data_IF_622453583926
#
_entry.id   IF_622453583926
#
_cell.length_a   1.000
_cell.length_b   1.000
_cell.length_c   1.000
_cell.angle_alpha   90.00
_cell.angle_beta   90.00
_cell.angle_gamma   90.00
#
_symmetry.space_group_name_H-M   'P 1'
#
loop_
_entity.id
_entity.type
_entity.pdbx_description
1 polymer ?
#
# COMPACT_ATOMS: atom_id res chain seq x y z
N UNK A 1 -17.13 -3.22 18.91
CA UNK A 1 -16.55 -4.20 18.84
C UNK A 1 -14.98 -4.38 18.23
N UNK A 2 -13.80 -4.49 18.89
CA UNK A 2 -12.80 -4.56 18.33
C UNK A 2 -12.80 -6.57 17.37
N UNK A 3 -12.14 -6.29 16.51
CA UNK A 3 -12.14 -7.78 16.01
C UNK A 3 -10.90 -8.77 16.44
N UNK A 4 -10.73 -9.23 17.50
CA UNK A 4 -9.88 -10.48 17.94
C UNK A 4 -9.60 -11.63 16.94
N UNK A 5 -8.99 -11.54 16.64
CA UNK A 5 -8.51 -13.15 16.25
C UNK A 5 -8.59 -14.48 17.29
N UNK A 6 -9.79 -14.92 17.07
CA UNK A 6 -9.76 -16.58 17.71
C UNK A 6 -9.44 -17.69 17.19
N UNK A 7 -9.09 -17.67 15.90
CA UNK A 7 -8.77 -19.24 15.75
C UNK A 7 -8.47 -19.03 14.06
N UNK A 8 -7.97 -20.04 13.62
CA UNK A 8 -8.22 -20.67 12.42
C UNK A 8 -9.22 -21.77 11.74
N UNK A 9 -10.05 -21.47 11.02
CA UNK A 9 -10.64 -22.38 10.32
C UNK A 9 -10.76 -22.72 8.83
N UNK A 10 -10.34 -24.21 8.04
CA UNK A 10 -9.87 -24.30 6.68
C UNK A 10 -11.30 -23.94 6.30
N UNK A 11 -11.57 -23.71 4.54
CA UNK A 11 -12.28 -23.59 3.84
C UNK A 11 -13.50 -25.25 3.59
N UNK A 12 -12.19 -25.98 3.64
CA UNK A 12 -12.62 -27.38 3.94
C UNK A 12 -13.66 -27.89 4.96
N UNK A 13 -12.97 -27.46 6.53
CA UNK A 13 -13.82 -28.05 7.56
C UNK A 13 -15.08 -27.15 7.71
N UNK A 14 -15.00 -26.15 7.33
CA UNK A 14 -15.73 -25.33 7.63
C UNK A 14 -17.36 -25.77 6.73
N UNK A 15 -17.30 -25.78 5.57
CA UNK A 15 -17.99 -26.10 4.45
C UNK A 15 -18.76 -28.57 4.72
N UNK A 16 -17.91 -29.00 5.15
CA UNK A 16 -18.12 -29.91 5.62
C UNK A 16 -19.14 -30.14 6.89
N UNK A 17 -18.85 -29.39 7.76
CA UNK A 17 -19.31 -29.43 9.04
C UNK A 17 -20.79 -28.64 8.47
N UNK A 18 -20.71 -27.57 7.88
CA UNK A 18 -21.70 -27.02 7.39
C UNK A 18 -23.50 -28.06 6.88
N UNK A 19 -22.29 -29.09 5.32
CA UNK A 19 -22.94 -29.95 5.22
C UNK A 19 -23.74 -30.69 5.72
N UNK A 20 -22.71 -30.96 6.98
CA UNK A 20 -22.78 -32.10 7.28
C UNK A 20 -24.19 -32.25 8.87
N UNK A 21 -23.87 -30.79 9.54
CA UNK A 21 -25.23 -30.60 10.04
C UNK A 21 -26.50 -29.92 9.60
N UNK A 22 -26.81 -29.92 8.24
CA UNK A 22 -27.85 -29.80 7.42
C UNK A 22 -28.59 -31.08 7.00
N UNK A 23 -27.51 -32.54 7.08
CA UNK A 23 -27.74 -33.86 7.12
C UNK A 23 -28.58 -34.08 7.91
N UNK A 24 -29.06 -35.12 7.90
CA UNK A 24 -29.81 -36.42 9.04
C UNK A 24 -28.42 -36.81 9.52
N UNK A 25 -28.37 -36.81 10.96
CA UNK A 25 -29.48 -37.03 12.01
C UNK A 25 -29.49 -35.36 12.71
N UNK A 26 -28.89 -34.26 11.92
CA UNK A 26 -29.15 -33.34 13.21
C UNK A 26 -30.25 -32.30 12.35
N UNK A 27 -30.37 -32.41 11.20
CA UNK A 27 -30.95 -31.92 9.69
C UNK A 27 -31.10 -30.15 10.57
N UNK A 28 -30.43 -29.28 10.52
CA UNK A 28 -30.50 -27.53 11.27
C UNK A 28 -31.00 -27.38 9.69
N UNK A 29 -31.54 -26.23 10.49
CA UNK A 29 -31.81 -25.07 9.68
C UNK A 29 -31.03 -24.45 8.81
N UNK A 30 -31.35 -23.90 7.76
CA UNK A 30 -29.99 -23.06 7.12
C UNK A 30 -29.71 -21.67 7.61
N UNK A 31 -30.78 -20.88 8.55
CA UNK A 31 -31.05 -19.86 9.34
C UNK A 31 -29.79 -19.96 10.92
N UNK A 32 -29.26 -21.53 11.31
CA UNK A 32 -29.27 -21.68 12.36
C UNK A 32 -27.74 -20.80 12.93
N UNK A 33 -28.04 -20.29 13.80
CA UNK A 33 -26.16 -18.99 14.14
C UNK A 33 -25.59 -20.33 14.78
N UNK A 34 -24.00 -19.95 14.29
CA UNK A 34 -23.16 -20.83 14.30
C UNK A 34 -21.89 -19.76 15.67
N UNK A 35 -21.46 -20.62 16.37
CA UNK A 35 -20.97 -19.95 17.39
C UNK A 35 -19.07 -20.07 17.09
N UNK A 36 -18.07 -19.64 17.34
CA UNK A 36 -16.50 -19.33 17.25
C UNK A 36 -15.92 -19.35 18.40
N UNK A 37 -16.91 -19.25 19.79
CA UNK A 37 -16.94 -19.09 20.84
C UNK A 37 -18.01 -20.04 22.03
N UNK A 38 -17.41 -20.35 23.02
CA UNK A 38 -18.19 -20.86 24.10
C UNK A 38 -19.19 -19.93 24.25
N UNK A 39 -20.90 -20.66 24.16
CA UNK A 39 -21.68 -19.95 24.73
C UNK A 39 -22.26 -21.09 25.40
N UNK A 40 -22.65 -20.53 27.25
CA UNK A 40 -22.89 -21.57 27.81
C UNK A 40 -24.52 -21.65 28.33
N UNK A 41 -25.30 -20.81 27.41
CA UNK A 41 -26.72 -20.97 27.19
C UNK A 41 -27.50 -21.46 25.86
N UNK A 42 -26.34 -21.69 24.83
CA UNK A 42 -26.83 -22.03 23.61
C UNK A 42 -27.56 -23.66 23.81
N UNK A 43 -28.40 -23.73 22.95
CA UNK A 43 -29.16 -25.21 23.08
C UNK A 43 -28.70 -25.80 21.92
N UNK A 44 -27.39 -27.34 22.57
CA UNK A 44 -26.71 -27.77 21.51
C UNK A 44 -27.98 -28.65 20.04
N UNK A 45 -29.72 -28.57 20.43
CA UNK A 45 -29.79 -28.99 19.60
C UNK A 45 -30.36 -27.99 18.27
N UNK A 46 -29.99 -26.53 19.01
CA UNK A 46 -30.77 -25.47 17.83
C UNK A 46 -29.39 -24.76 17.91
N UNK A 47 -28.32 -25.08 17.46
CA UNK A 47 -26.99 -24.19 18.00
C UNK A 47 -25.94 -24.57 17.46
N UNK A 48 -25.08 -24.11 16.53
CA UNK A 48 -23.91 -25.06 15.59
C UNK A 48 -22.61 -24.53 16.31
N UNK A 49 -22.04 -25.28 17.20
CA UNK A 49 -20.74 -24.70 18.03
C UNK A 49 -19.48 -25.46 16.82
N UNK A 50 -18.72 -24.34 16.22
CA UNK A 50 -17.80 -24.78 15.25
C UNK A 50 -16.16 -24.90 15.84
N UNK A 51 -15.82 -24.58 17.00
CA UNK A 51 -15.30 -24.23 18.12
C UNK A 51 -13.92 -25.49 17.82
N UNK A 52 -14.75 -27.12 17.49
CA UNK A 52 -13.41 -28.06 18.18
C UNK A 52 -13.43 -28.22 16.39
N UNK A 53 -13.53 -27.53 15.48
CA UNK A 53 -12.66 -27.83 14.34
C UNK A 53 -12.59 -26.46 13.73
N UNK A 54 -11.50 -25.38 14.66
CA UNK A 54 -11.35 -24.28 14.70
C UNK A 54 -9.90 -24.59 15.56
N UNK A 55 -8.89 -24.20 14.69
CA UNK A 55 -7.36 -24.17 15.23
C UNK A 55 -7.57 -23.23 16.32
N UNK A 56 -7.12 -23.08 17.49
CA UNK A 56 -7.52 -22.21 18.55
C UNK A 56 -5.70 -21.17 18.49
N UNK A 57 -4.82 -22.15 17.86
CA UNK A 57 -3.20 -21.86 18.34
C UNK A 57 -3.15 -21.65 16.97
N UNK A 58 -3.41 -21.21 16.01
CA UNK A 58 -3.06 -20.92 14.79
C UNK A 58 -1.48 -19.94 14.81
N UNK A 59 -0.27 -20.23 13.94
CA UNK A 59 1.13 -19.49 13.75
C UNK A 59 0.82 -18.05 13.46
N UNK A 60 0.97 -17.26 14.17
CA UNK A 60 1.33 -15.61 14.40
C UNK A 60 2.07 -15.05 14.50
N UNK A 61 2.53 -13.47 13.75
CA UNK A 61 3.54 -13.15 13.63
C UNK A 61 3.36 -11.53 13.47
N UNK A 62 4.23 -10.68 14.28
CA UNK A 62 3.92 -9.18 14.24
C UNK A 62 3.48 -8.85 12.64
N UNK A 63 2.84 -8.04 12.56
CA UNK A 63 3.12 -6.92 11.18
C UNK A 63 4.18 -6.61 10.45
N UNK A 64 5.17 -6.12 12.01
CA UNK A 64 6.35 -5.03 11.91
C UNK A 64 7.49 -7.11 11.18
N UNK A 65 7.25 -8.10 11.61
CA UNK A 65 8.21 -8.97 11.22
C UNK A 65 8.72 -9.12 9.78
N UNK A 66 9.93 -9.51 9.88
CA UNK A 66 11.03 -9.50 8.70
C UNK A 66 10.32 -10.56 7.49
N UNK A 67 10.57 -10.71 6.12
CA UNK A 67 10.26 -11.26 5.04
C UNK A 67 10.81 -12.31 5.35
N UNK A 68 12.13 -12.21 5.70
CA UNK A 68 13.29 -13.59 5.76
C UNK A 68 12.98 -14.39 6.66
N UNK A 69 12.19 -14.04 7.82
CA UNK A 69 11.93 -14.89 8.91
C UNK A 69 10.69 -15.65 8.80
N UNK A 70 9.62 -14.83 7.71
CA UNK A 70 8.59 -15.75 7.81
C UNK A 70 8.87 -16.98 6.36
N UNK A 71 10.07 -16.70 5.85
CA UNK A 71 10.36 -17.61 4.79
C UNK A 71 10.96 -18.75 5.39
N UNK A 72 12.09 -18.36 6.31
CA UNK A 72 12.11 -19.12 7.21
C UNK A 72 11.40 -20.13 8.35
N UNK A 73 10.13 -19.49 8.36
CA UNK A 73 8.97 -20.44 9.06
C UNK A 73 9.08 -21.47 8.25
N UNK A 74 8.35 -20.76 7.13
CA UNK A 74 7.52 -21.77 5.92
C UNK A 74 8.96 -22.89 5.83
N UNK A 75 10.01 -22.70 5.71
CA UNK A 75 10.41 -23.72 5.16
C UNK A 75 11.10 -24.68 6.10
N UNK A 76 11.30 -24.12 7.10
CA UNK A 76 11.80 -24.91 8.82
C UNK A 76 10.40 -25.15 9.35
N UNK A 77 9.21 -24.87 9.48
CA UNK A 77 8.50 -25.68 10.12
C UNK A 77 7.25 -26.30 9.17
N UNK A 78 7.53 -26.49 7.54
CA UNK A 78 6.84 -26.44 6.56
C UNK A 78 5.29 -26.15 6.69
N UNK A 79 5.35 -25.09 7.36
CA UNK A 79 4.02 -24.19 7.15
C UNK A 79 2.90 -24.25 6.23
N UNK A 80 1.78 -24.38 6.40
CA UNK A 80 0.90 -23.86 5.22
C UNK A 80 0.50 -22.19 4.82
N UNK A 81 0.22 -22.05 5.92
CA UNK A 81 0.03 -20.42 6.08
C UNK A 81 0.63 -19.93 7.66
N UNK A 82 0.26 -18.44 7.52
CA UNK A 82 0.94 -17.82 8.78
C UNK A 82 0.00 -16.23 8.65
N UNK A 83 -0.73 -16.31 10.15
CA UNK A 83 -1.45 -14.89 10.02
C UNK A 83 -0.68 -13.74 10.78
N UNK A 84 -1.07 -12.90 10.47
CA UNK A 84 -0.23 -11.49 10.96
C UNK A 84 -1.30 -10.81 11.88
N UNK A 85 -0.90 -10.84 13.33
CA UNK A 85 -1.55 -10.46 14.20
C UNK A 85 -0.99 -9.19 15.49
N UNK A 86 -1.50 -8.40 15.25
CA UNK A 86 -1.15 -7.49 16.51
C UNK A 86 -1.97 -6.70 17.54
N UNK A 87 -1.24 -7.17 19.09
CA UNK A 87 -2.94 -6.53 19.78
C UNK A 87 -4.03 -7.80 19.93
N UNK A 88 -3.89 -8.47 19.55
CA UNK A 88 -4.81 -9.83 18.96
C UNK A 88 -5.97 -9.20 17.61
N UNK A 89 -5.48 -7.87 17.10
CA UNK A 89 -6.15 -7.85 15.71
C UNK A 89 -5.56 -8.87 14.94
N UNK A 90 -6.29 -9.23 13.80
CA UNK A 90 -5.72 -9.64 12.27
C UNK A 90 -5.07 -8.72 11.65
N UNK A 91 -4.15 -8.51 11.28
CA UNK A 91 -3.76 -7.36 9.77
C UNK A 91 -3.44 -7.88 8.73
N UNK A 92 -3.59 -9.49 8.47
CA UNK A 92 -3.00 -10.18 7.16
C UNK A 92 -2.78 -11.64 7.52
N UNK A 93 -2.82 -12.06 6.16
CA UNK A 93 -2.80 -13.85 6.28
C UNK A 93 -2.06 -13.71 5.11
N UNK A 94 -0.59 -14.62 5.34
CA UNK A 94 0.34 -15.01 4.09
C UNK A 94 0.33 -16.70 4.20
N UNK A 95 0.15 -16.71 2.79
CA UNK A 95 -0.09 -18.18 2.28
C UNK A 95 1.72 -18.60 1.25
N UNK A 96 2.22 -20.37 1.47
CA UNK A 96 3.24 -21.04 0.84
C UNK A 96 2.80 -20.05 -0.62
N UNK A 97 1.96 -20.13 -1.65
CA UNK A 97 1.95 -19.86 -2.66
C UNK A 97 2.22 -18.01 -2.72
N UNK A 98 2.04 -17.63 -2.06
CA UNK A 98 2.76 -15.93 -1.55
C UNK A 98 4.06 -15.64 -1.78
N UNK A 99 4.89 -16.90 -0.59
CA UNK A 99 6.20 -17.39 -0.91
C UNK A 99 6.63 -17.08 -1.87
N UNK A 100 6.04 -17.93 -2.70
CA UNK A 100 6.82 -18.65 -4.06
C UNK A 100 6.69 -17.92 -4.77
N UNK A 101 6.04 -17.14 -5.19
CA UNK A 101 5.63 -16.25 -5.78
C UNK A 101 6.59 -14.85 -5.58
N UNK A 102 6.71 -14.58 -4.32
CA UNK A 102 8.07 -13.37 -4.12
C UNK A 102 9.15 -14.00 -4.34
N UNK A 103 9.70 -15.53 -3.93
CA UNK A 103 10.96 -15.63 -4.21
C UNK A 103 11.37 -16.22 -5.79
N UNK A 104 10.52 -16.39 -6.52
CA UNK A 104 10.71 -16.54 -7.88
C UNK A 104 10.61 -14.97 -8.41
N UNK A 105 9.65 -14.09 -7.91
CA UNK A 105 9.94 -12.29 -8.66
C UNK A 105 10.77 -11.46 -7.90
N UNK A 106 12.42 -12.14 -7.39
CA UNK A 106 13.28 -11.07 -6.82
C UNK A 106 13.14 -9.56 -7.05
N UNK A 107 12.61 -9.24 -8.39
CA UNK A 107 13.24 -7.50 -8.93
C UNK A 107 12.01 -7.02 -9.24
N UNK A 108 10.96 -7.63 -9.24
CA UNK A 108 9.53 -6.38 -9.33
C UNK A 108 9.35 -5.42 -8.14
N UNK A 109 8.89 -4.74 -8.72
CA UNK A 109 9.24 -3.28 -8.16
C UNK A 109 8.71 -3.33 -6.64
N UNK A 110 7.50 -3.39 -6.26
CA UNK A 110 6.28 -3.72 -5.47
C UNK A 110 7.79 -4.30 -4.26
N UNK A 111 8.26 -5.40 -4.28
CA UNK A 111 9.38 -5.97 -3.28
C UNK A 111 10.84 -5.41 -3.76
N UNK A 112 11.07 -4.31 -3.90
CA UNK A 112 12.65 -3.31 -4.31
C UNK A 112 12.44 -3.22 -2.37
N UNK A 113 12.95 -3.74 -1.58
CA UNK A 113 13.42 -3.57 -0.47
C UNK A 113 14.66 -3.36 0.48
N UNK A 114 14.83 -2.51 1.07
CA UNK A 114 16.58 -1.74 0.88
C UNK A 114 17.32 -3.12 1.51
N UNK A 115 18.46 -3.24 1.21
CA UNK A 115 19.68 -3.95 2.11
C UNK A 115 19.44 -3.68 3.58
N UNK A 116 19.58 -4.46 4.52
CA UNK A 116 19.72 -4.56 5.66
C UNK A 116 21.53 -3.70 6.23
N UNK A 117 20.85 -2.59 6.79
CA UNK A 117 22.10 -1.58 7.13
C UNK A 117 22.32 -0.33 6.26
N UNK A 118 22.01 -0.20 5.21
CA UNK A 118 22.04 0.94 4.29
C UNK A 118 20.90 1.57 4.39
N UNK A 119 20.55 2.61 4.78
CA UNK A 119 19.75 3.91 4.62
C UNK A 119 19.55 4.35 3.42
N UNK A 120 18.70 3.36 2.30
CA UNK A 120 18.31 3.34 0.95
C UNK A 120 17.23 4.52 0.67
N UNK A 121 16.21 4.87 1.83
CA UNK A 121 14.86 5.82 2.23
C UNK A 121 15.86 6.95 2.84
N UNK A 122 15.98 8.15 2.02
CA UNK A 122 16.60 9.48 3.00
C UNK A 122 15.00 10.02 3.13
N UNK A 123 14.26 10.16 4.18
CA UNK A 123 13.50 11.12 3.50
C UNK A 123 13.35 12.67 3.21
N UNK A 124 14.21 13.39 3.53
CA UNK A 124 15.33 14.86 3.44
C UNK A 124 14.92 14.57 1.62
N UNK A 125 15.75 13.34 1.15
CA UNK A 125 15.40 13.36 -0.66
C UNK A 125 13.78 13.59 -1.45
N UNK A 126 12.94 12.80 -0.52
CA UNK A 126 11.81 13.24 -0.72
C UNK A 126 11.28 14.60 -0.48
N UNK A 127 11.45 14.71 0.32
CA UNK A 127 10.97 16.19 0.80
C UNK A 127 11.57 17.37 0.14
N UNK A 128 12.43 17.41 -0.59
CA UNK A 128 13.38 18.50 -1.55
C UNK A 128 13.07 17.85 -2.55
N UNK A 129 12.45 17.00 -3.25
CA UNK A 129 11.65 16.67 -4.66
C UNK A 129 10.17 17.32 -4.80
N UNK A 130 9.55 16.84 -3.28
CA UNK A 130 8.17 17.56 -2.89
C UNK A 130 8.49 18.84 -3.34
N UNK A 131 9.31 19.62 -2.56
CA UNK A 131 9.40 21.27 -2.41
C UNK A 131 9.83 21.83 -3.64
N UNK A 132 10.74 20.92 -4.82
CA UNK A 132 11.02 21.75 -6.35
C UNK A 132 10.10 21.44 -7.32
N UNK A 133 9.14 20.36 -6.43
CA UNK A 133 8.09 19.82 -7.81
C UNK A 133 6.40 21.19 -7.45
N UNK A 134 6.30 21.38 -6.31
CA UNK A 134 5.44 22.02 -5.56
C UNK A 134 5.50 23.55 -6.19
N UNK A 135 6.73 24.25 -5.95
CA UNK A 135 7.62 25.47 -6.59
C UNK A 135 7.46 25.57 -8.05
N UNK A 136 8.01 24.53 -9.15
CA UNK A 136 7.60 24.37 -10.47
C UNK A 136 6.23 24.25 -11.04
N UNK A 137 5.38 23.62 -10.19
CA UNK A 137 4.19 23.71 -10.39
C UNK A 137 2.93 24.95 -10.10
N UNK A 138 3.72 26.05 -8.92
CA UNK A 138 2.87 27.03 -8.96
C UNK A 138 3.31 28.03 -10.07
N UNK A 139 4.98 28.24 -9.90
CA UNK A 139 5.58 29.19 -10.71
C UNK A 139 5.63 29.21 -12.62
N UNK A 140 5.61 27.66 -12.83
CA UNK A 140 5.72 27.17 -14.45
C UNK A 140 7.54 27.17 -14.47
N UNK A 141 7.80 28.01 -13.61
CA UNK A 141 9.87 27.87 -13.84
C UNK A 141 10.49 26.25 -13.58
N UNK A 142 10.52 25.71 -14.98
CA UNK A 142 11.48 24.47 -14.76
C UNK A 142 12.77 24.24 -14.50
N UNK A 143 13.34 25.58 -15.72
CA UNK A 143 14.97 25.45 -15.61
C UNK A 143 15.23 25.75 -14.23
N UNK A 144 15.05 26.59 -13.99
CA UNK A 144 16.24 27.63 -12.85
C UNK A 144 15.68 27.16 -11.44
N UNK A 145 14.63 26.62 -11.51
CA UNK A 145 14.50 25.88 -9.81
C UNK A 145 14.92 24.70 -9.45
N UNK A 146 15.14 23.64 -11.06
CA UNK A 146 16.21 22.63 -10.92
C UNK A 146 17.25 23.04 -10.35
N UNK A 147 17.82 24.29 -11.20
CA UNK A 147 19.30 24.50 -10.70
C UNK A 147 19.38 24.73 -9.24
N UNK A 148 18.33 25.85 -9.34
CA UNK A 148 18.65 26.29 -7.15
C UNK A 148 19.03 24.92 -6.55
N UNK A 149 17.63 24.48 -6.86
CA UNK A 149 17.56 23.25 -5.68
C UNK A 149 18.98 22.13 -6.09
N UNK A 150 19.14 21.75 -6.85
CA UNK A 150 20.82 21.48 -7.33
C UNK A 150 21.64 22.25 -6.67
N UNK A 151 21.99 23.66 -6.63
CA UNK A 151 22.82 24.06 -6.06
C UNK A 151 22.52 24.56 -4.60
N UNK A 152 21.58 24.09 -4.32
CA UNK A 152 21.21 24.26 -2.79
C UNK A 152 21.37 22.91 -1.71
N UNK A 153 21.21 21.63 -2.70
CA UNK A 153 21.49 20.20 -2.55
C UNK A 153 23.01 19.76 -2.48
N UNK A 154 23.76 20.35 -3.48
CA UNK A 154 24.93 19.81 -3.68
C UNK A 154 25.60 18.60 -4.33
N UNK A 155 24.45 17.86 -4.61
CA UNK A 155 24.48 16.49 -5.03
C UNK A 155 24.06 16.21 -6.29
N UNK A 156 24.97 15.77 -7.08
CA UNK A 156 24.57 15.59 -8.93
C UNK A 156 23.96 14.51 -8.80
N UNK A 157 23.77 13.34 -7.95
CA UNK A 157 23.24 12.18 -8.16
C UNK A 157 21.42 12.44 -8.40
N UNK A 158 21.33 13.14 -8.06
CA UNK A 158 19.78 13.69 -7.44
C UNK A 158 18.82 14.63 -8.60
N UNK A 159 19.44 15.36 -9.64
CA UNK A 159 19.28 15.94 -10.57
C UNK A 159 18.10 15.39 -11.61
N UNK A 160 18.45 14.24 -11.68
CA UNK A 160 17.96 13.25 -12.77
C UNK A 160 16.45 13.03 -12.33
N UNK A 161 16.47 12.52 -11.15
CA UNK A 161 14.99 12.23 -10.98
C UNK A 161 14.42 13.63 -10.30
N UNK A 162 14.72 14.45 -9.92
CA UNK A 162 14.45 15.83 -9.67
C UNK A 162 13.79 16.58 -11.08
N UNK A 163 14.57 16.31 -11.90
CA UNK A 163 14.12 16.97 -13.26
C UNK A 163 12.77 16.21 -13.65
N UNK A 164 12.83 14.77 -13.83
CA UNK A 164 11.38 13.93 -14.09
C UNK A 164 10.56 14.62 -13.18
N UNK A 165 10.34 14.58 -11.92
CA UNK A 165 9.65 15.31 -10.95
C UNK A 165 8.89 16.23 -11.20
N UNK A 166 9.60 17.81 -11.93
CA UNK A 166 9.38 18.69 -11.74
C UNK A 166 9.33 18.53 -13.44
N UNK A 167 9.25 18.01 -14.22
CA UNK A 167 8.47 18.33 -15.90
C UNK A 167 7.04 17.45 -15.03
N UNK A 168 7.05 16.34 -14.42
CA UNK A 168 5.46 15.77 -14.42
C UNK A 168 4.70 17.15 -14.12
N UNK A 169 5.07 17.68 -12.89
CA UNK A 169 4.45 18.69 -12.22
C UNK A 169 4.36 19.89 -13.06
N UNK A 170 5.16 20.61 -13.90
CA UNK A 170 4.75 21.37 -15.34
C UNK A 170 3.58 21.19 -15.96
N UNK A 171 3.69 19.81 -16.35
CA UNK A 171 2.24 18.97 -17.23
C UNK A 171 1.19 19.15 -16.56
N UNK A 172 1.42 18.11 -15.69
CA UNK A 172 -0.15 18.29 -14.76
C UNK A 172 -0.63 19.69 -14.57
N UNK A 173 0.21 20.50 -14.26
CA UNK A 173 -0.68 21.63 -14.08
C UNK A 173 -1.03 22.23 -15.03
N UNK A 174 0.29 22.46 -16.65
CA UNK A 174 0.16 23.01 -17.48
C UNK A 174 -1.73 22.69 -18.36
N UNK A 175 -1.99 21.24 -17.93
CA UNK A 175 -3.40 20.44 -17.98
C UNK A 175 -4.30 21.43 -17.54
N UNK A 176 -4.31 21.78 -16.44
CA UNK A 176 -5.43 22.24 -15.98
C UNK A 176 -5.43 23.98 -16.08
N UNK A 177 -4.04 24.53 -15.97
CA UNK A 177 -4.21 26.10 -16.45
C UNK A 177 -2.95 26.55 -17.08
N UNK A 178 -3.22 27.31 -17.93
CA UNK A 178 -2.05 27.05 -19.13
C UNK A 178 -0.96 28.42 -18.75
N UNK A 179 -1.66 29.34 -17.24
CA UNK A 179 -0.60 30.32 -16.94
C UNK A 179 -0.21 29.89 -15.31
N UNK A 180 1.39 30.55 -14.79
CA UNK A 180 1.79 30.62 -14.03
C UNK A 180 0.63 31.90 -13.49
N UNK A 181 1.26 31.58 -11.37
CA UNK A 181 0.83 32.66 -10.48
C UNK A 181 1.26 34.14 -11.13
N UNK A 182 2.99 34.17 -11.42
CA UNK A 182 3.46 35.86 -11.91
C UNK A 182 2.65 35.63 -12.69
N UNK A 183 2.52 35.19 -14.42
CA UNK A 183 1.31 35.86 -15.06
C UNK A 183 0.07 36.06 -15.04
N UNK A 184 -0.45 35.14 -14.01
CA UNK A 184 -1.82 35.85 -13.69
C UNK A 184 -2.03 37.17 -12.88
N UNK A 185 -0.75 37.46 -12.20
CA UNK A 185 -1.12 38.41 -11.41
C UNK A 185 -0.58 39.71 -12.38
N UNK A 186 -0.02 39.60 -13.37
CA UNK A 186 0.71 40.20 -14.04
C UNK A 186 -0.50 40.80 -15.37
N UNK A 187 -1.35 39.79 -15.37
CA UNK A 187 -2.53 40.15 -15.98
C UNK A 187 -3.88 40.62 -15.64
N UNK A 188 -3.47 40.59 -13.88
CA UNK A 188 -4.94 41.04 -12.94
C UNK A 188 -4.10 42.49 -12.84
N UNK A 189 -3.07 43.07 -13.07
CA UNK A 189 -2.70 44.59 -12.47
C UNK A 189 -2.68 45.33 -14.04
N UNK A 190 -2.67 44.56 -15.31
CA UNK A 190 -2.98 44.99 -16.62
C UNK A 190 -1.61 45.82 -16.88
N UNK A 191 -0.53 45.15 -16.35
CA UNK A 191 0.51 45.25 -16.93
C UNK A 191 0.98 45.39 -18.16
N UNK A 192 2.22 46.44 -19.03
CA UNK A 192 2.20 45.74 -20.33
C UNK A 192 3.34 44.36 -20.41
N UNK A 193 2.61 43.64 -20.55
CA UNK A 193 3.90 42.45 -20.45
C UNK A 193 3.56 42.09 -22.17
N UNK A 194 5.27 41.74 -22.57
CA UNK A 194 5.66 41.30 -23.81
C UNK A 194 5.81 40.12 -23.36
N UNK A 195 5.00 38.42 -23.86
CA UNK A 195 4.84 37.43 -23.75
C UNK A 195 5.66 37.09 -24.89
N UNK A 196 6.93 36.13 -24.46
CA UNK A 196 7.92 35.79 -25.83
C UNK A 196 6.97 34.48 -26.49
N UNK A 197 6.09 34.03 -26.04
CA UNK A 197 5.45 32.47 -26.44
C UNK A 197 4.28 32.83 -27.40
N UNK A 198 3.99 33.76 -27.80
CA UNK A 198 3.18 33.92 -29.00
C UNK A 198 4.07 34.83 -30.06
N UNK A 199 5.14 35.35 -30.32
CA UNK A 199 6.02 35.33 -31.31
C UNK A 199 6.22 34.36 -31.71
N UNK A 200 6.48 33.35 -31.28
CA UNK A 200 7.01 31.92 -31.73
C UNK A 200 5.83 31.01 -32.73
N UNK A 201 4.64 31.60 -32.21
CA UNK A 201 3.32 31.11 -32.93
C UNK A 201 2.41 32.29 -34.28
N UNK A 202 2.91 33.24 -34.22
CA UNK A 202 3.12 34.65 -35.43
C UNK A 202 3.81 34.41 -36.35
N UNK A 203 5.18 33.33 -36.50
CA UNK A 203 6.06 33.00 -37.64
C UNK A 203 5.64 32.18 -38.35
N UNK A 204 4.90 31.13 -38.02
CA UNK A 204 4.28 30.35 -39.27
C UNK A 204 3.36 30.86 -40.21
N UNK A 205 4.05 31.05 -41.37
CA UNK A 205 2.87 31.54 -42.82
C UNK A 205 1.94 29.60 -43.03
#
# INVERSE_FOLDING_TARGET
REAILLGYISRAELSYNLRSSAQPPRSLPPETEAFFTHQPMADPSATLDLRPWMDQTPITLPSRANLHLVVSYFQKLGLRYVLFADRGVLQGLLTKKDVIWVKNHPNFFAFGSCAPDIPCITPATYAVVGAAATLAGVTRMTVSIVVIMFELTGALTYVLPMMVAVMISKWVGDAFSRRGIYESWIHFNEYPFLDNSDAETAQIP
#
